data_IF_722731656507
#
_entry.id   IF_722731656507
#
_cell.length_a   1.000
_cell.length_b   1.000
_cell.length_c   1.000
_cell.angle_alpha   90.00
_cell.angle_beta   90.00
_cell.angle_gamma   90.00
#
_symmetry.space_group_name_H-M   'P 1'
#
loop_
_entity.id
_entity.type
_entity.pdbx_description
1 polymer ?
#
# COMPACT_ATOMS: atom_id res chain seq x y z
N UNK A 1 -4.06 0.89 19.02
CA UNK A 1 -3.10 2.11 19.03
C UNK A 1 -3.31 3.17 19.34
N UNK A 2 -4.32 3.41 19.15
CA UNK A 2 -4.78 5.11 19.24
C UNK A 2 -5.36 5.10 21.45
N UNK A 3 -5.82 3.49 21.46
CA UNK A 3 -5.50 2.96 23.19
C UNK A 3 -4.41 3.16 23.69
N UNK A 4 -2.97 3.03 22.92
CA UNK A 4 -2.21 2.78 23.74
C UNK A 4 -1.40 4.43 24.23
N UNK A 5 -2.01 5.10 23.30
CA UNK A 5 -1.22 6.59 23.12
C UNK A 5 -2.39 7.14 24.03
N UNK A 6 -3.53 6.63 24.53
CA UNK A 6 -4.35 7.21 25.44
C UNK A 6 -4.25 6.84 26.75
N UNK A 7 -3.91 5.71 26.49
CA UNK A 7 -3.50 4.68 28.25
C UNK A 7 -2.14 5.53 29.07
N UNK A 8 -1.12 5.80 27.79
CA UNK A 8 0.10 6.75 28.38
C UNK A 8 -0.37 7.95 28.73
N UNK A 9 -1.30 8.75 28.18
CA UNK A 9 -1.48 10.07 28.45
C UNK A 9 -2.54 10.19 29.69
N UNK A 10 -3.44 8.87 30.51
CA UNK A 10 -4.13 8.65 31.46
C UNK A 10 -2.82 8.28 32.49
N UNK A 11 -2.27 7.41 32.00
CA UNK A 11 -0.80 7.57 32.95
C UNK A 11 -0.02 8.36 33.30
N UNK A 12 0.38 9.75 32.69
CA UNK A 12 0.81 10.96 32.85
C UNK A 12 -0.11 12.06 33.79
N UNK A 13 -1.55 11.71 33.68
CA UNK A 13 -2.29 12.77 34.54
C UNK A 13 -2.38 11.96 35.40
N UNK A 14 -2.23 10.74 36.00
CA UNK A 14 -1.77 9.88 37.19
C UNK A 14 -0.78 10.45 38.20
N UNK A 15 0.61 10.56 37.24
CA UNK A 15 1.86 10.50 37.63
C UNK A 15 1.98 12.52 38.24
N UNK A 16 1.29 13.21 37.42
CA UNK A 16 0.60 14.75 37.74
C UNK A 16 -0.14 14.48 39.16
N UNK A 17 -1.29 13.87 39.30
CA UNK A 17 -1.49 13.98 40.28
C UNK A 17 -0.95 13.46 41.54
N UNK A 18 -0.17 12.19 41.32
CA UNK A 18 1.04 11.57 42.26
C UNK A 18 1.63 13.23 43.06
N UNK A 19 2.75 13.76 41.79
CA UNK A 19 3.28 14.72 41.91
C UNK A 19 2.58 15.72 42.84
N UNK A 20 1.77 16.44 42.79
CA UNK A 20 0.79 17.00 43.59
C UNK A 20 0.86 16.62 45.03
N UNK A 21 0.36 15.08 45.35
CA UNK A 21 0.76 14.65 46.86
C UNK A 21 1.43 14.48 47.13
N UNK A 22 2.72 14.01 46.54
CA UNK A 22 4.07 14.15 46.90
C UNK A 22 4.51 15.73 47.61
N UNK A 23 4.17 16.53 47.02
CA UNK A 23 4.72 18.13 47.90
C UNK A 23 4.57 18.20 49.33
N UNK A 24 3.48 17.04 49.75
CA UNK A 24 3.02 17.08 51.17
C UNK A 24 3.90 16.13 51.90
N UNK A 25 5.06 15.78 51.11
CA UNK A 25 5.85 14.38 51.05
C UNK A 25 6.74 14.98 51.41
N UNK A 26 8.08 14.96 52.31
CA UNK A 26 9.14 15.75 52.79
C UNK A 26 10.71 15.27 52.21
N UNK A 27 10.26 13.51 51.17
CA UNK A 27 11.18 12.79 50.51
C UNK A 27 11.29 13.13 49.19
N UNK A 28 12.65 13.26 49.31
CA UNK A 28 13.44 14.45 47.72
C UNK A 28 13.52 12.93 46.80
N UNK A 29 13.30 11.84 46.97
CA UNK A 29 13.95 10.71 46.42
C UNK A 29 12.79 10.26 45.57
N UNK A 30 11.31 10.14 46.85
CA UNK A 30 10.49 9.97 46.07
C UNK A 30 10.14 10.79 44.85
N UNK A 31 10.41 12.49 45.46
CA UNK A 31 9.88 13.60 44.33
C UNK A 31 10.80 13.29 42.80
N UNK A 32 11.99 12.87 42.78
CA UNK A 32 12.69 12.53 41.74
C UNK A 32 12.38 11.06 40.69
N UNK A 33 12.07 10.28 41.81
CA UNK A 33 11.50 9.00 40.85
C UNK A 33 9.83 9.36 40.11
N UNK A 34 9.09 10.63 40.70
CA UNK A 34 7.77 10.67 39.93
C UNK A 34 8.15 11.61 39.26
N UNK A 35 8.95 12.25 39.04
CA UNK A 35 9.90 13.10 37.40
C UNK A 35 10.29 12.50 37.10
N UNK A 36 11.13 11.51 37.00
CA UNK A 36 12.38 10.56 36.21
C UNK A 36 10.81 9.22 35.39
N UNK A 37 9.56 8.97 36.51
CA UNK A 37 8.71 8.63 35.68
C UNK A 37 8.04 8.92 34.43
N UNK A 38 7.60 10.39 34.63
CA UNK A 38 6.66 10.99 34.09
C UNK A 38 7.57 11.55 33.06
N UNK A 39 8.80 11.70 33.15
CA UNK A 39 9.57 12.29 31.64
C UNK A 39 9.51 10.81 31.21
N UNK A 40 10.14 9.59 31.58
CA UNK A 40 9.90 8.21 30.69
C UNK A 40 8.31 7.72 30.22
N UNK A 41 7.65 8.12 30.56
CA UNK A 41 6.01 7.96 30.29
C UNK A 41 6.06 9.37 28.92
N UNK A 42 6.30 10.31 28.94
CA UNK A 42 6.40 11.56 27.80
C UNK A 42 7.16 10.95 26.64
N UNK A 43 8.41 10.66 26.85
CA UNK A 43 9.18 9.55 25.52
C UNK A 43 8.45 8.70 25.11
N UNK A 44 7.50 7.32 25.56
CA UNK A 44 7.66 6.62 25.62
C UNK A 44 6.12 6.87 24.77
N UNK A 45 5.28 8.06 25.11
CA UNK A 45 4.31 8.91 24.33
C UNK A 45 4.33 9.24 23.00
N UNK A 46 5.62 9.74 22.96
CA UNK A 46 6.30 10.45 21.43
C UNK A 46 6.77 8.68 20.82
N UNK A 47 7.62 8.03 21.00
CA UNK A 47 7.74 6.72 20.45
C UNK A 47 6.66 5.89 19.94
N UNK A 48 5.27 6.09 20.82
CA UNK A 48 3.73 5.06 20.22
C UNK A 48 3.02 6.27 19.06
N UNK A 49 3.48 7.49 19.31
CA UNK A 49 2.96 8.69 18.73
C UNK A 49 3.67 8.14 17.42
N UNK A 50 5.05 8.13 16.67
CA UNK A 50 5.58 8.18 16.09
C UNK A 50 5.54 6.94 15.11
N UNK A 51 5.76 5.28 15.87
CA UNK A 51 5.08 3.98 15.56
C UNK A 51 3.80 4.32 14.87
N UNK A 52 2.77 4.76 15.37
CA UNK A 52 0.91 4.93 14.65
C UNK A 52 1.44 5.94 13.46
N UNK A 53 2.25 6.83 13.02
CA UNK A 53 2.44 7.11 12.39
C UNK A 53 2.89 6.10 11.14
N UNK A 54 4.27 5.96 11.13
CA UNK A 54 4.95 4.75 10.61
C UNK A 54 4.03 3.39 9.94
N UNK A 55 2.93 2.98 10.83
CA UNK A 55 2.41 2.18 10.44
C UNK A 55 0.69 2.45 9.44
N UNK A 56 0.64 3.42 9.92
CA UNK A 56 -0.46 4.08 9.33
C UNK A 56 0.09 4.28 7.60
N UNK A 57 1.30 4.44 7.32
CA UNK A 57 1.83 4.79 6.50
C UNK A 57 2.62 3.28 5.42
N UNK A 58 2.84 2.31 6.65
CA UNK A 58 3.21 0.90 5.79
C UNK A 58 1.57 0.40 5.39
N UNK A 59 0.29 0.85 6.19
CA UNK A 59 -0.53 0.10 5.55
C UNK A 59 -1.10 0.26 4.53
N UNK A 60 -0.77 1.50 4.47
CA UNK A 60 -1.19 2.48 3.13
C UNK A 60 -0.47 2.18 1.76
N UNK A 61 0.74 1.49 2.00
CA UNK A 61 1.91 1.13 0.73
C UNK A 61 1.32 -0.20 0.65
N UNK A 62 1.04 -1.18 1.55
CA UNK A 62 0.36 -2.20 1.96
C UNK A 62 -1.13 -2.23 0.74
N UNK A 63 -1.79 -2.01 0.84
CA UNK A 63 -3.19 -1.63 0.40
C UNK A 63 -2.50 -0.87 -1.17
N UNK A 64 -1.79 -0.30 -1.45
CA UNK A 64 -1.59 0.25 -3.02
C UNK A 64 -1.03 -1.05 -3.71
N UNK A 65 -0.17 -2.07 -2.86
CA UNK A 65 0.89 -2.78 -3.27
C UNK A 65 -0.27 -3.56 -3.92
N UNK A 66 -0.98 -4.35 -2.67
CA UNK A 66 -1.98 -5.21 -2.99
C UNK A 66 -2.92 -4.76 -3.98
N UNK A 67 -3.57 -3.67 -4.32
CA UNK A 67 -4.24 -3.02 -5.69
C UNK A 67 -3.89 -3.50 -6.63
N UNK A 68 -2.04 -3.00 -6.63
CA UNK A 68 -0.92 -2.93 -7.91
C UNK A 68 -1.19 -4.44 -8.41
N UNK A 69 -0.95 -5.53 -7.27
CA UNK A 69 -0.85 -7.08 -7.62
C UNK A 69 -2.29 -7.43 -7.93
N UNK A 70 -3.62 -7.20 -7.26
CA UNK A 70 -5.09 -7.90 -7.71
C UNK A 70 -4.87 -7.32 -9.26
N UNK A 71 -4.59 -6.00 -9.81
CA UNK A 71 -4.71 -5.28 -11.20
C UNK A 71 -3.94 -6.35 -12.00
N UNK A 72 -2.64 -6.43 -11.78
CA UNK A 72 -1.88 -7.67 -12.45
C UNK A 72 -2.24 -8.61 -12.81
N UNK A 73 -2.82 -9.38 -11.11
CA UNK A 73 -3.49 -10.47 -11.67
C UNK A 73 -4.53 -11.02 -12.28
N UNK A 74 -5.76 -9.83 -12.26
CA UNK A 74 -6.75 -9.30 -13.18
C UNK A 74 -6.54 -9.30 -14.88
N UNK A 75 -5.45 -8.20 -14.93
CA UNK A 75 -4.91 -8.22 -16.19
C UNK A 75 -4.21 -9.39 -16.67
N UNK A 76 -3.94 -10.70 -16.41
CA UNK A 76 -2.92 -11.62 -17.00
C UNK A 76 -3.75 -12.12 -18.01
N UNK A 77 -2.53 -11.87 -19.34
CA UNK A 77 -3.04 -12.55 -20.79
C UNK A 77 -3.26 -14.08 -20.95
N UNK A 78 -3.86 -14.40 -21.30
CA UNK A 78 -4.23 -15.72 -22.44
C UNK A 78 -3.57 -15.46 -23.79
N UNK A 79 -1.87 -15.80 -24.01
CA UNK A 79 -1.63 -16.02 -25.34
C UNK A 79 -1.75 -16.63 -26.56
N UNK A 80 -2.42 -16.49 -27.26
CA UNK A 80 -2.84 -17.40 -28.18
C UNK A 80 -2.95 -16.79 -30.01
N UNK A 81 -2.44 -17.54 -30.63
CA UNK A 81 -2.39 -17.03 -32.26
C UNK A 81 -1.40 -16.17 -32.12
N UNK A 82 -0.45 -15.68 -31.69
CA UNK A 82 0.43 -14.25 -31.34
C UNK A 82 -0.38 -13.17 -30.96
N UNK A 83 -1.47 -13.23 -30.61
CA UNK A 83 -2.82 -11.71 -29.39
C UNK A 83 -2.48 -12.34 -27.94
N UNK A 84 -2.95 -11.91 -27.33
CA UNK A 84 -3.46 -11.83 -25.90
C UNK A 84 -4.92 -11.84 -26.14
N UNK A 85 -5.49 -13.15 -24.84
CA UNK A 85 -7.04 -12.66 -24.47
C UNK A 85 -6.90 -12.83 -23.35
N UNK A 86 -8.27 -11.79 -22.42
CA UNK A 86 -8.49 -11.33 -21.16
C UNK A 86 -9.18 -12.40 -20.90
N UNK A 87 -9.41 -13.21 -19.91
CA UNK A 87 -10.54 -13.11 -18.78
C UNK A 87 -11.38 -12.47 -18.87
N UNK A 88 -13.15 -12.48 -19.19
CA UNK A 88 -14.00 -11.86 -19.16
C UNK A 88 -14.11 -10.83 -19.99
N UNK A 89 -13.24 -10.65 -21.07
CA UNK A 89 -13.32 -9.59 -22.00
C UNK A 89 -13.36 -10.15 -23.46
N UNK A 90 -14.11 -9.42 -24.38
CA UNK A 90 -14.42 -9.83 -25.74
C UNK A 90 -13.22 -9.26 -26.73
N UNK A 91 -12.46 -9.65 -27.34
CA UNK A 91 -11.58 -9.22 -28.43
C UNK A 91 -10.37 -10.23 -27.90
N UNK A 92 -9.40 -10.02 -28.88
CA UNK A 92 -7.49 -10.04 -28.87
C UNK A 92 -7.13 -9.18 -29.09
N UNK A 93 -6.13 -8.83 -27.91
CA UNK A 93 -5.31 -7.25 -28.38
C UNK A 93 -3.86 -7.72 -28.94
N UNK A 94 -3.22 -6.71 -28.69
CA UNK A 94 -1.78 -6.82 -28.90
C UNK A 94 -0.86 -6.99 -27.95
N UNK A 95 -0.05 -8.42 -28.38
CA UNK A 95 0.88 -8.79 -27.21
C UNK A 95 2.17 -7.29 -26.93
N UNK A 96 2.63 -6.97 -28.14
CA UNK A 96 4.07 -5.75 -28.01
C UNK A 96 2.77 -4.58 -27.13
N UNK A 97 1.44 -3.71 -27.19
CA UNK A 97 1.54 -3.08 -27.34
C UNK A 97 1.01 -3.48 -25.21
N UNK A 98 0.45 -3.97 -25.04
CA UNK A 98 0.53 -4.81 -23.80
C UNK A 98 1.75 -4.81 -22.84
N UNK A 99 2.73 -5.96 -23.70
CA UNK A 99 4.35 -5.94 -22.88
C UNK A 99 4.86 -4.52 -22.50
N UNK A 100 5.01 -3.92 -23.18
CA UNK A 100 5.90 -2.40 -23.40
C UNK A 100 5.09 -1.64 -22.65
N UNK A 101 3.60 -1.43 -22.24
CA UNK A 101 3.10 -0.20 -21.75
C UNK A 101 1.91 -0.63 -20.95
N UNK A 102 1.73 -1.86 -20.59
CA UNK A 102 0.14 -2.48 -20.20
C UNK A 102 -1.22 -1.86 -21.02
N UNK A 103 -1.07 -1.83 -22.29
CA UNK A 103 -2.15 -1.03 -23.10
C UNK A 103 -2.75 -2.27 -23.77
N UNK A 104 -4.39 -2.20 -23.44
CA UNK A 104 -4.92 -3.45 -24.19
C UNK A 104 -5.46 -2.73 -25.44
N UNK A 105 -4.82 -3.07 -26.26
CA UNK A 105 -5.41 -2.06 -27.37
C UNK A 105 -5.76 -3.67 -28.32
N UNK A 106 -6.96 -3.18 -28.95
CA UNK A 106 -7.66 -4.22 -29.83
C UNK A 106 -7.51 -4.74 -30.83
N UNK A 107 -6.43 -6.04 -31.51
CA UNK A 107 -6.37 -5.62 -32.51
C UNK A 107 -7.38 -5.94 -33.80
N UNK A 108 -7.06 -6.01 -34.98
CA UNK A 108 -8.52 -5.82 -36.14
C UNK A 108 -7.68 -7.05 -37.17
N UNK A 109 -8.65 -7.70 -37.11
CA UNK A 109 -8.22 -9.05 -38.50
C UNK A 109 -7.80 -8.65 -40.27
N UNK A 110 -6.94 -8.84 -40.42
CA UNK A 110 -6.28 -8.48 -41.54
C UNK A 110 -8.04 -9.77 -43.14
N UNK A 111 -7.80 -8.85 -44.06
CA UNK A 111 -8.65 -9.81 -45.12
C UNK A 111 -7.99 -11.05 -45.38
N UNK A 112 -8.67 -11.54 -45.98
CA UNK A 112 -8.37 -12.77 -46.16
C UNK A 112 -6.99 -13.11 -47.10
N UNK A 113 -7.22 -12.15 -48.15
CA UNK A 113 -5.61 -12.21 -49.70
C UNK A 113 -4.43 -11.87 -48.28
N UNK A 114 -4.08 -11.20 -47.22
CA UNK A 114 -3.01 -10.76 -46.48
C UNK A 114 -2.62 -12.01 -44.97
N UNK A 115 -3.61 -12.90 -45.12
CA UNK A 115 -3.42 -14.13 -44.44
C UNK A 115 -1.85 -14.49 -44.33
N UNK A 116 -1.16 -14.27 -45.29
CA UNK A 116 0.25 -14.65 -45.61
C UNK A 116 1.18 -13.92 -44.47
N UNK A 117 1.24 -12.78 -44.15
CA UNK A 117 1.48 -11.63 -43.40
C UNK A 117 0.88 -11.81 -41.81
N UNK A 118 0.37 -12.38 -41.57
CA UNK A 118 -0.47 -12.84 -40.12
C UNK A 118 -2.10 -12.48 -40.07
N UNK A 119 -2.82 -13.04 -39.11
CA UNK A 119 -4.05 -12.64 -39.08
C UNK A 119 -4.63 -11.30 -38.55
N UNK A 120 -3.59 -10.79 -37.78
CA UNK A 120 -4.36 -9.93 -36.75
C UNK A 120 -2.91 -8.53 -36.96
N UNK A 121 -3.73 -7.06 -36.87
CA UNK A 121 -3.02 -6.52 -37.33
C UNK A 121 -3.21 -5.36 -35.90
N UNK A 122 -2.55 -4.54 -35.20
CA UNK A 122 -2.87 -3.26 -34.19
C UNK A 122 -2.79 -1.83 -34.66
N UNK A 123 -3.70 -1.32 -34.87
CA UNK A 123 -3.91 -0.20 -35.16
C UNK A 123 -3.18 0.78 -34.28
N UNK A 124 -2.27 0.62 -33.36
CA UNK A 124 -1.88 1.42 -32.30
C UNK A 124 -0.16 1.24 -33.16
N UNK A 125 0.36 0.35 -33.37
CA UNK A 125 2.09 -0.09 -33.33
C UNK A 125 1.78 -0.95 -34.65
N UNK A 126 1.10 -0.70 -35.54
CA UNK A 126 1.00 -1.38 -36.80
C UNK A 126 2.03 -2.61 -36.67
N UNK A 127 2.04 -3.13 -35.47
CA UNK A 127 2.40 -5.21 -35.42
C UNK A 127 1.66 -5.95 -35.88
N UNK A 128 1.91 -6.98 -36.79
CA UNK A 128 1.10 -7.70 -37.33
C UNK A 128 1.30 -9.18 -36.49
N UNK A 129 0.39 -9.82 -36.18
CA UNK A 129 0.87 -11.21 -35.23
C UNK A 129 -0.37 -11.87 -36.34
N UNK A 130 0.09 -13.54 -35.87
CA UNK A 130 -0.54 -14.51 -36.66
C UNK A 130 0.27 -16.09 -37.04
#
# INVERSE_FOLDING_TARGET
MIEVVQTIQTSIEIVGKLLALSKKIGDADFKMLIADLSNELGDAKLEAANLKNELASLRQENTDLKQRLERRENDRPIYADGVYNFEGEDGQFCTSCFDTGQRKIRVRRLANGFEVFGKWECPSCNATFG
#
